data_IF_858712828295
#
_entry.id   IF_858712828295
#
_cell.length_a   1.000
_cell.length_b   1.000
_cell.length_c   1.000
_cell.angle_alpha   90.00
_cell.angle_beta   90.00
_cell.angle_gamma   90.00
#
_symmetry.space_group_name_H-M   'P 1'
#
loop_
_entity.id
_entity.type
_entity.pdbx_description
1 polymer ?
#
# COMPACT_ATOMS: atom_id res chain seq x y z
N UNK A 1 39.27 -39.31 2.12
CA UNK A 1 38.86 -38.13 1.17
C UNK A 1 37.38 -37.56 1.66
N UNK A 2 37.75 -36.78 2.92
CA UNK A 2 36.34 -36.27 3.38
C UNK A 2 35.94 -34.86 2.17
N UNK A 3 34.37 -35.24 2.19
CA UNK A 3 33.70 -34.40 0.69
C UNK A 3 32.58 -33.35 1.98
N UNK A 4 33.54 -32.09 2.31
CA UNK A 4 32.59 -30.71 3.01
C UNK A 4 31.57 -30.64 2.33
N UNK A 5 30.22 -30.89 1.66
CA UNK A 5 29.18 -30.69 1.67
C UNK A 5 29.17 -29.37 2.57
N UNK A 6 29.43 -27.89 2.05
CA UNK A 6 28.77 -26.76 2.16
C UNK A 6 27.71 -26.67 2.15
N UNK A 7 26.58 -26.93 3.25
CA UNK A 7 24.92 -26.44 3.03
C UNK A 7 25.31 -24.98 2.96
N UNK A 8 24.98 -24.83 1.52
CA UNK A 8 24.54 -23.44 1.22
C UNK A 8 23.19 -23.42 2.33
N UNK A 9 22.89 -22.50 2.84
CA UNK A 9 21.82 -22.18 3.77
C UNK A 9 20.58 -21.35 2.30
N UNK A 10 20.18 -22.09 2.05
CA UNK A 10 18.86 -21.43 0.89
C UNK A 10 18.55 -20.29 2.04
N UNK A 11 18.99 -18.96 1.29
CA UNK A 11 18.59 -17.97 1.98
C UNK A 11 16.52 -17.62 1.43
N UNK A 12 15.60 -18.29 2.72
CA UNK A 12 14.64 -18.33 1.94
C UNK A 12 13.96 -16.99 1.63
N UNK A 13 13.34 -17.00 0.40
CA UNK A 13 13.06 -15.88 -0.32
C UNK A 13 11.88 -15.44 0.53
N UNK A 14 12.07 -14.20 0.48
CA UNK A 14 11.22 -13.31 1.71
C UNK A 14 10.16 -12.52 0.84
N UNK A 15 8.91 -13.25 0.92
CA UNK A 15 7.75 -12.42 0.32
C UNK A 15 7.02 -11.44 0.78
N UNK A 16 7.14 -10.57 0.28
CA UNK A 16 6.44 -8.77 0.42
C UNK A 16 5.10 -8.56 -0.33
N UNK A 17 3.94 -8.97 0.03
CA UNK A 17 2.42 -8.07 -0.49
C UNK A 17 2.54 -6.78 -0.54
N UNK A 18 2.06 -5.81 -1.61
CA UNK A 18 1.67 -4.97 -2.15
C UNK A 18 0.30 -4.75 -2.09
N UNK A 19 -0.52 -4.33 -1.53
CA UNK A 19 -1.80 -4.47 -1.22
C UNK A 19 -2.31 -2.92 -1.19
N UNK A 20 -2.86 -2.32 -2.44
CA UNK A 20 -3.24 -0.73 -2.76
C UNK A 20 -4.07 -1.01 -3.89
N UNK A 21 -4.45 0.38 -4.10
CA UNK A 21 -5.40 1.24 -5.25
C UNK A 21 -4.49 1.42 -6.44
N UNK A 22 -4.92 2.19 -7.18
CA UNK A 22 -4.48 2.68 -8.32
C UNK A 22 -2.88 3.46 -8.12
N UNK A 23 -2.52 4.20 -7.15
CA UNK A 23 -1.18 4.41 -6.77
C UNK A 23 -0.53 3.00 -6.78
N UNK A 24 -0.84 2.09 -5.83
CA UNK A 24 0.26 0.70 -5.97
C UNK A 24 0.06 0.35 -7.33
N UNK A 25 -0.50 0.28 -8.47
CA UNK A 25 -0.94 -0.64 -9.61
C UNK A 25 -0.18 0.48 -10.77
N UNK A 26 0.17 2.11 -10.42
CA UNK A 26 0.91 2.85 -11.11
C UNK A 26 0.49 3.61 -12.39
N UNK A 27 -0.95 3.96 -11.69
CA UNK A 27 -1.70 4.84 -12.88
C UNK A 27 -0.92 5.98 -12.98
N UNK A 28 -1.00 6.52 -14.28
CA UNK A 28 -0.18 7.83 -14.67
C UNK A 28 -1.66 8.84 -14.82
N UNK A 29 -1.29 9.80 -14.05
CA UNK A 29 -1.58 11.12 -13.83
C UNK A 29 -2.60 11.91 -15.53
N UNK A 30 -1.81 11.24 -16.42
CA UNK A 30 -2.18 12.00 -17.26
C UNK A 30 -2.97 10.71 -18.22
N UNK A 31 -3.45 9.68 -17.30
CA UNK A 31 -4.90 9.44 -17.76
C UNK A 31 -4.10 7.83 -19.41
N UNK A 32 -2.72 7.85 -19.42
CA UNK A 32 -2.62 7.10 -20.24
C UNK A 32 -2.17 5.79 -20.09
N UNK A 33 -2.72 5.53 -18.64
CA UNK A 33 -3.01 3.86 -18.60
C UNK A 33 -1.95 3.23 -16.93
N UNK A 34 -1.08 2.27 -16.78
CA UNK A 34 -0.10 2.22 -16.01
C UNK A 34 1.42 2.46 -16.08
N UNK A 35 2.42 3.27 -15.75
CA UNK A 35 3.44 3.12 -15.62
C UNK A 35 4.29 1.82 -15.82
N UNK A 36 5.41 1.80 -16.33
CA UNK A 36 6.20 0.80 -16.66
C UNK A 36 7.37 0.13 -15.31
N UNK A 37 7.89 -0.82 -15.25
CA UNK A 37 8.49 -1.32 -13.98
C UNK A 37 9.46 -0.73 -13.88
N UNK A 38 9.99 0.27 -14.81
CA UNK A 38 11.30 1.21 -14.08
C UNK A 38 11.32 2.48 -13.36
N UNK A 39 9.26 2.52 -13.42
CA UNK A 39 8.86 3.97 -12.82
C UNK A 39 8.11 3.26 -11.73
N UNK A 40 6.82 2.27 -11.12
CA UNK A 40 5.92 1.90 -10.26
C UNK A 40 6.68 1.74 -8.97
N UNK A 41 6.57 2.02 -7.67
CA UNK A 41 7.26 2.31 -6.50
C UNK A 41 7.48 1.46 -6.23
N UNK A 42 6.55 -0.06 -6.07
CA UNK A 42 6.44 -1.78 -6.09
C UNK A 42 7.74 -2.07 -7.29
N UNK A 43 7.90 -1.92 -8.29
CA UNK A 43 8.71 -2.83 -9.15
C UNK A 43 10.39 -2.17 -8.74
N UNK A 44 10.27 -0.62 -8.32
CA UNK A 44 11.85 0.19 -8.01
C UNK A 44 11.92 -0.19 -6.98
N UNK A 45 11.39 -0.59 -6.08
CA UNK A 45 11.32 -1.44 -4.51
C UNK A 45 11.79 -2.69 -4.66
N UNK A 46 11.15 -3.58 -5.68
CA UNK A 46 11.64 -5.09 -5.97
C UNK A 46 13.68 -4.51 -6.12
N UNK A 47 13.66 -4.27 -7.60
CA UNK A 47 15.42 -3.67 -7.77
C UNK A 47 15.97 -2.97 -6.58
N UNK A 48 15.18 -2.75 -5.43
CA UNK A 48 16.63 -2.12 -4.47
C UNK A 48 16.78 -3.07 -3.63
N UNK A 49 15.58 -3.74 -3.05
CA UNK A 49 15.81 -5.30 -2.44
C UNK A 49 17.03 -6.17 -2.88
N UNK A 50 16.31 -6.63 -4.15
CA UNK A 50 17.79 -7.28 -4.47
C UNK A 50 16.85 -8.93 -4.96
N UNK A 51 17.50 -9.92 -5.12
CA UNK A 51 16.76 -11.29 -5.22
C UNK A 51 15.98 -12.18 -4.27
N UNK A 52 16.86 -11.96 -3.05
CA UNK A 52 16.53 -12.36 -2.14
C UNK A 52 14.83 -12.28 -1.32
N UNK A 53 14.30 -11.05 -1.98
CA UNK A 53 13.15 -10.48 -2.18
C UNK A 53 12.12 -10.46 -3.04
N UNK A 54 11.05 -11.16 -3.18
CA UNK A 54 9.88 -11.11 -3.92
C UNK A 54 8.62 -10.41 -3.56
N UNK A 55 8.18 -9.42 -4.57
CA UNK A 55 7.44 -8.14 -4.41
C UNK A 55 6.64 -8.64 -4.93
N UNK A 56 5.16 -9.22 -4.56
CA UNK A 56 3.85 -9.34 -4.99
C UNK A 56 2.89 -7.83 -5.54
N UNK A 57 3.11 -7.60 -6.55
CA UNK A 57 2.09 -6.15 -6.86
C UNK A 57 0.70 -6.37 -6.63
N UNK A 58 -0.27 -6.30 -5.68
CA UNK A 58 -1.57 -6.07 -5.62
C UNK A 58 -2.42 -4.95 -5.89
N UNK A 59 -2.07 -4.26 -6.48
CA UNK A 59 -2.56 -2.64 -6.88
C UNK A 59 -3.58 -3.08 -7.92
N UNK A 60 -4.84 -2.00 -7.40
CA UNK A 60 -5.95 -2.37 -8.19
C UNK A 60 -6.68 -0.85 -8.10
N UNK A 61 -7.05 -0.45 -9.25
CA UNK A 61 -7.48 1.07 -9.62
C UNK A 61 -8.93 1.53 -8.54
N UNK A 62 -9.29 1.97 -8.11
CA UNK A 62 -10.70 2.14 -7.54
C UNK A 62 -10.22 1.48 -6.56
N UNK A 63 -9.74 1.02 -5.82
CA UNK A 63 -9.45 -0.09 -4.66
C UNK A 63 -10.07 0.35 -2.92
N UNK A 64 -11.51 0.19 -2.70
CA UNK A 64 -11.26 0.63 -1.18
C UNK A 64 -11.10 0.04 -0.02
N UNK A 65 -11.05 0.64 1.19
CA UNK A 65 -10.94 -0.79 2.35
C UNK A 65 -12.25 -1.53 2.77
N UNK A 66 -13.35 -0.83 2.96
CA UNK A 66 -14.41 -1.71 2.91
C UNK A 66 -15.95 -1.35 2.37
N UNK A 67 -15.69 -0.10 1.83
CA UNK A 67 -16.39 0.27 1.00
C UNK A 67 -17.15 -0.18 -0.68
N UNK A 68 -18.03 -0.81 -1.10
CA UNK A 68 -18.39 -1.12 -2.48
C UNK A 68 -18.79 0.19 -3.11
N UNK A 69 -18.23 -0.28 -4.22
CA UNK A 69 -18.60 0.82 -5.61
C UNK A 69 -19.66 0.39 -6.31
N UNK A 70 -20.55 0.71 -6.48
CA UNK A 70 -21.51 0.38 -7.20
C UNK A 70 -21.36 0.50 -8.97
N UNK A 71 -20.19 1.31 -9.35
CA UNK A 71 -20.02 1.92 -10.45
C UNK A 71 -19.00 0.88 -11.04
N UNK A 72 -18.14 0.17 -10.08
CA UNK A 72 -17.14 -0.59 -10.48
C UNK A 72 -17.01 -2.01 -9.70
N UNK A 73 -17.20 -2.90 -9.74
CA UNK A 73 -17.53 -4.25 -9.42
C UNK A 73 -15.69 -4.58 -8.72
N UNK A 74 -16.00 -5.58 -7.45
CA UNK A 74 -14.59 -5.98 -7.08
C UNK A 74 -13.57 -4.98 -6.57
N UNK A 75 -14.54 -3.77 -6.17
CA UNK A 75 -13.31 -3.20 -5.35
C UNK A 75 -13.40 -2.84 -4.27
N UNK A 76 -14.35 -3.49 -3.32
CA UNK A 76 -13.92 -3.76 -1.94
C UNK A 76 -12.78 -4.46 -1.60
N UNK A 77 -12.09 -4.04 -0.82
CA UNK A 77 -10.32 -4.57 -0.75
C UNK A 77 -10.79 -5.84 0.33
N UNK A 78 -11.55 -5.61 1.16
CA UNK A 78 -12.15 -6.31 2.31
C UNK A 78 -12.93 -7.73 1.88
N UNK A 79 -13.10 -7.57 0.22
CA UNK A 79 -13.54 -9.09 -0.32
C UNK A 79 -12.49 -9.48 -1.03
N UNK A 80 -11.58 -9.17 -0.86
CA UNK A 80 -10.22 -9.22 -1.96
C UNK A 80 -9.15 -10.10 -1.19
N UNK A 81 -8.76 -8.81 0.23
CA UNK A 81 -7.32 -9.49 0.77
C UNK A 81 -7.34 -10.93 1.26
N UNK A 82 -8.09 -11.07 1.43
CA UNK A 82 -8.09 -12.90 2.10
C UNK A 82 -7.89 -13.76 1.09
N UNK A 83 -8.59 -13.82 0.45
CA UNK A 83 -8.04 -14.73 -1.16
C UNK A 83 -6.60 -14.12 -1.64
N UNK A 84 -6.22 -12.98 -1.83
CA UNK A 84 -5.32 -12.71 -1.95
C UNK A 84 -4.23 -12.69 -1.32
N UNK A 85 -4.20 -12.93 0.03
CA UNK A 85 -3.02 -13.83 1.27
C UNK A 85 -3.38 -15.28 0.86
N UNK A 86 -4.53 -15.76 0.76
CA UNK A 86 -4.53 -17.65 0.30
C UNK A 86 -3.78 -17.56 -0.77
N UNK A 87 -3.80 -17.32 -1.41
CA UNK A 87 -3.23 -16.83 -3.20
C UNK A 87 -1.49 -16.99 -3.35
N UNK A 88 -1.17 -15.84 -2.13
CA UNK A 88 0.54 -16.13 -1.99
C UNK A 88 1.29 -16.10 -1.12
N UNK A 89 0.17 -16.87 0.12
CA UNK A 89 0.83 -17.81 1.33
C UNK A 89 2.22 -18.81 0.68
N UNK A 90 3.39 -18.58 1.46
CA UNK A 90 3.68 -18.19 3.03
C UNK A 90 3.66 -16.32 2.41
N UNK A 91 3.54 -15.70 3.18
CA UNK A 91 3.98 -14.42 3.44
C UNK A 91 4.77 -14.05 4.55
N UNK A 92 6.01 -12.80 3.90
CA UNK A 92 7.03 -12.77 5.53
C UNK A 92 6.60 -11.05 5.98
N UNK A 93 6.06 -10.35 5.03
CA UNK A 93 5.64 -9.21 5.11
C UNK A 93 4.80 -8.58 4.26
N UNK A 94 3.21 -7.82 4.62
CA UNK A 94 1.92 -7.77 3.96
C UNK A 94 2.47 -5.69 4.13
N UNK A 95 1.99 -5.04 2.80
CA UNK A 95 2.48 -3.54 3.19
C UNK A 95 0.88 -3.58 1.82
N UNK A 96 0.16 -2.37 3.09
CA UNK A 96 -1.48 -2.37 2.46
C UNK A 96 -1.08 -0.58 2.72
N UNK A 97 -1.46 0.01 1.21
CA UNK A 97 -1.82 1.39 1.03
C UNK A 97 -3.10 1.55 0.39
N UNK A 98 -3.95 1.50 0.91
CA UNK A 98 -5.29 2.16 1.16
C UNK A 98 -5.96 3.50 1.56
N UNK A 99 -7.43 3.71 1.00
CA UNK A 99 -8.00 5.08 1.60
C UNK A 99 -8.48 6.05 0.85
N UNK A 100 -7.53 6.17 -0.39
CA UNK A 100 -7.76 7.53 -1.22
C UNK A 100 -9.32 7.70 -1.94
N UNK A 101 -9.78 6.25 -1.99
CA UNK A 101 -11.14 5.92 -3.00
C UNK A 101 -11.80 6.00 -1.95
N UNK A 102 -11.81 5.75 -0.32
CA UNK A 102 -12.56 6.40 0.54
C UNK A 102 -13.07 7.49 0.61
N UNK A 103 -11.74 8.39 0.44
CA UNK A 103 -12.35 9.54 0.73
C UNK A 103 -13.52 10.29 -0.50
N UNK A 104 -14.06 9.16 -1.16
CA UNK A 104 -15.15 9.87 -2.17
C UNK A 104 -16.35 9.93 -1.83
N UNK A 105 -17.06 11.07 -2.53
CA UNK A 105 -18.12 11.96 -1.91
C UNK A 105 -19.34 10.96 -1.18
N UNK A 106 -19.22 10.06 -2.32
CA UNK A 106 -20.23 8.46 -2.50
C UNK A 106 -20.25 8.34 -1.47
N UNK A 107 -19.39 8.16 -0.19
CA UNK A 107 -18.97 7.30 1.00
C UNK A 107 -19.28 8.11 2.26
N UNK A 108 -18.82 9.34 2.00
CA UNK A 108 -19.20 10.40 3.34
C UNK A 108 -18.83 9.60 4.47
N UNK A 109 -17.51 9.40 4.43
CA UNK A 109 -16.04 8.48 5.73
C UNK A 109 -15.95 9.75 5.80
N UNK A 110 -15.84 9.63 7.29
CA UNK A 110 -14.57 10.22 8.02
C UNK A 110 -13.43 9.48 8.32
N UNK A 111 -12.36 10.21 8.22
CA UNK A 111 -10.80 9.17 8.45
C UNK A 111 -10.79 8.22 9.42
N UNK A 112 -11.66 8.54 10.46
CA UNK A 112 -11.52 7.52 11.77
C UNK A 112 -12.57 6.43 11.22
N UNK A 113 -13.55 6.70 10.38
CA UNK A 113 -14.39 5.52 9.74
C UNK A 113 -13.30 4.51 8.85
N UNK A 114 -12.32 5.48 8.12
CA UNK A 114 -11.64 4.42 7.31
C UNK A 114 -10.73 3.67 7.69
N UNK A 115 -9.78 4.57 8.76
CA UNK A 115 -9.11 3.58 9.61
C UNK A 115 -9.92 2.11 10.25
N UNK A 116 -11.04 2.42 10.61
CA UNK A 116 -11.73 0.93 11.18
C UNK A 116 -11.79 0.18 9.73
N UNK A 117 -12.14 0.77 9.11
CA UNK A 117 -12.34 -0.19 7.65
C UNK A 117 -10.70 -1.03 7.56
N UNK A 118 -9.64 0.15 7.11
CA UNK A 118 -8.18 -1.19 7.36
C UNK A 118 -8.31 -1.82 7.90
N UNK A 119 -8.82 -1.67 9.08
CA UNK A 119 -8.63 -2.76 10.40
C UNK A 119 -9.21 -4.10 10.50
N UNK A 120 -10.54 -3.89 9.43
CA UNK A 120 -11.11 -5.04 8.91
C UNK A 120 -10.19 -5.64 7.93
N UNK A 121 -9.58 -4.95 6.70
CA UNK A 121 -8.66 -5.12 6.11
C UNK A 121 -7.65 -6.28 6.55
N UNK A 122 -6.87 -5.34 7.44
CA UNK A 122 -5.76 -6.03 8.49
C UNK A 122 -6.00 -7.84 9.07
N UNK A 123 -7.50 -7.24 9.74
CA UNK A 123 -7.78 -8.62 10.56
C UNK A 123 -7.82 -10.24 9.49
N UNK A 124 -8.54 -9.30 8.04
CA UNK A 124 -8.91 -10.37 7.36
C UNK A 124 -7.72 -10.87 6.68
N UNK A 125 -6.90 -10.23 6.46
CA UNK A 125 -5.39 -10.78 6.09
C UNK A 125 -4.93 -11.40 6.97
N UNK A 126 -5.08 -11.64 8.50
CA UNK A 126 -4.17 -12.63 9.36
C UNK A 126 -4.99 -13.82 9.56
N UNK A 127 -6.28 -13.46 9.59
CA UNK A 127 -7.22 -14.81 9.59
C UNK A 127 -6.73 -15.87 8.28
N UNK A 128 -6.42 -15.27 6.99
CA UNK A 128 -6.10 -16.11 5.88
C UNK A 128 -4.54 -16.64 5.35
N UNK A 129 -3.71 -16.08 6.82
CA UNK A 129 -2.60 -16.63 6.48
C UNK A 129 -2.30 -17.83 7.01
N UNK A 130 -1.31 -18.60 6.40
CA UNK A 130 -1.02 -19.85 7.42
C UNK A 130 -0.04 -19.36 8.22
N UNK A 131 1.01 -18.48 8.55
CA UNK A 131 1.97 -18.32 9.50
C UNK A 131 1.55 -16.58 9.86
N UNK A 132 2.59 -16.43 10.61
CA UNK A 132 2.53 -15.02 10.82
C UNK A 132 3.23 -13.92 9.81
N UNK A 133 2.75 -13.13 9.29
CA UNK A 133 3.63 -11.66 8.81
C UNK A 133 3.72 -10.67 9.08
N UNK A 134 4.79 -10.21 9.06
CA UNK A 134 5.07 -8.40 9.50
C UNK A 134 3.91 -7.46 8.80
N UNK A 135 3.44 -6.65 9.30
CA UNK A 135 2.70 -5.53 8.57
C UNK A 135 3.22 -3.95 8.69
N UNK A 136 3.32 -3.70 7.54
CA UNK A 136 3.34 -1.75 7.16
C UNK A 136 2.27 -1.45 6.65
N UNK A 137 1.41 -0.54 7.43
CA UNK A 137 0.68 0.53 7.05
C UNK A 137 1.18 1.88 6.34
N UNK A 138 0.84 2.15 5.36
CA UNK A 138 1.23 3.37 4.50
C UNK A 138 0.42 4.20 4.50
N UNK A 139 -0.33 5.54 4.82
CA UNK A 139 -0.90 6.28 4.71
C UNK A 139 -1.35 6.82 3.65
N UNK A 140 -1.76 7.06 2.39
CA UNK A 140 -1.34 7.32 1.13
C UNK A 140 -1.33 9.51 1.45
N UNK A 141 -0.62 9.44 -0.06
CA UNK A 141 -0.78 11.32 -0.29
C UNK A 141 -2.01 11.25 -0.35
N UNK A 142 -2.06 12.89 0.15
CA UNK A 142 -3.50 13.47 0.11
C UNK A 142 -3.82 13.98 -1.50
N UNK A 143 -5.04 14.11 -1.08
CA UNK A 143 -5.81 14.82 -2.17
C UNK A 143 -5.15 15.80 -2.35
N UNK A 144 -4.66 16.66 -3.72
CA UNK A 144 -4.49 17.73 -4.19
C UNK A 144 -5.80 18.80 -4.24
N UNK A 145 -5.47 19.96 -3.75
CA UNK A 145 -6.56 21.02 -4.01
C UNK A 145 -7.43 20.94 -4.92
N UNK A 146 -8.64 21.49 -5.48
CA UNK A 146 -9.28 21.34 -5.87
C UNK A 146 -9.54 19.82 -6.80
N UNK A 147 -8.87 18.42 -6.30
CA UNK A 147 -9.36 17.57 -6.88
C UNK A 147 -10.53 17.48 -7.34
N UNK A 148 -11.99 17.75 -6.87
CA UNK A 148 -12.89 18.04 -7.39
C UNK A 148 -13.88 18.71 -8.37
N UNK A 149 -12.58 19.81 -8.94
CA UNK A 149 -13.33 20.64 -9.83
C UNK A 149 -13.53 19.63 -11.37
N UNK A 150 -14.41 20.44 -12.25
CA UNK A 150 -14.86 19.88 -13.21
C UNK A 150 -13.64 19.20 -14.15
N UNK A 151 -12.47 19.75 -13.77
CA UNK A 151 -11.44 19.26 -15.03
C UNK A 151 -10.81 18.14 -14.14
N UNK A 152 -10.82 17.75 -13.22
CA UNK A 152 -10.52 16.26 -12.51
C UNK A 152 -10.95 15.21 -12.44
N UNK A 153 -11.58 14.96 -10.93
CA UNK A 153 -11.95 13.92 -10.86
C UNK A 153 -13.61 14.46 -9.76
N UNK A 154 -14.23 14.48 -10.17
CA UNK A 154 -15.82 14.78 -9.96
C UNK A 154 -16.24 14.27 -8.83
N UNK A 155 -15.65 13.23 -8.32
CA UNK A 155 -15.96 11.82 -7.07
C UNK A 155 -15.42 12.27 -5.74
N UNK A 156 -14.67 13.28 -5.87
CA UNK A 156 -14.14 13.96 -5.04
C UNK A 156 -14.65 15.22 -4.39
N UNK A 157 -14.33 15.97 -3.63
CA UNK A 157 -14.94 17.39 -3.32
C UNK A 157 -13.81 18.18 -2.04
N UNK A 158 -14.01 19.45 -1.64
CA UNK A 158 -13.28 19.81 -0.61
C UNK A 158 -12.84 18.87 0.92
N UNK A 159 -14.07 18.19 0.94
CA UNK A 159 -14.31 17.45 2.35
C UNK A 159 -13.38 16.16 2.40
N UNK A 160 -13.20 15.74 1.02
CA UNK A 160 -12.81 14.85 0.17
C UNK A 160 -10.77 15.19 0.57
N UNK A 161 -10.67 16.16 0.27
CA UNK A 161 -8.99 17.07 0.09
C UNK A 161 -8.99 16.53 2.36
N UNK A 162 -9.72 17.38 3.46
CA UNK A 162 -9.78 17.02 4.15
C UNK A 162 -9.55 15.51 5.17
N UNK A 163 -10.49 14.91 4.49
CA UNK A 163 -10.85 13.34 4.95
C UNK A 163 -9.04 13.15 4.65
N UNK A 164 -8.50 13.16 3.34
CA UNK A 164 -7.19 12.18 2.88
C UNK A 164 -5.88 13.03 4.15
N UNK A 165 -6.31 14.45 3.99
CA UNK A 165 -4.91 15.09 5.20
C UNK A 165 -5.14 14.05 6.73
N UNK A 166 -6.21 14.08 7.08
CA UNK A 166 -6.41 13.12 8.87
C UNK A 166 -6.29 11.37 8.35
N UNK A 167 -6.14 11.18 7.23
CA UNK A 167 -5.98 9.44 6.96
C UNK A 167 -4.28 9.13 8.32
N UNK A 168 -3.60 10.25 7.78
CA UNK A 168 -2.29 9.89 8.84
C UNK A 168 -2.41 9.51 10.10
N UNK A 169 -2.87 10.12 10.69
CA UNK A 169 -3.25 10.26 12.24
C UNK A 169 -3.91 9.29 12.52
N UNK A 170 -4.94 9.07 11.94
CA UNK A 170 -5.77 7.47 12.06
C UNK A 170 -5.24 6.41 12.17
N UNK A 171 -4.29 6.44 10.90
CA UNK A 171 -3.62 4.72 10.45
C UNK A 171 -2.30 4.93 11.34
N UNK A 172 -1.85 5.91 11.67
CA UNK A 172 -0.48 5.89 12.67
C UNK A 172 -1.61 5.26 14.12
N UNK A 173 -2.22 5.78 14.59
CA UNK A 173 -3.39 4.72 15.53
C UNK A 173 -3.99 3.32 15.21
N UNK A 174 -4.29 3.36 14.40
CA UNK A 174 -4.32 1.71 13.77
C UNK A 174 -2.94 0.80 13.62
N UNK A 175 -1.83 1.66 13.56
CA UNK A 175 -0.56 0.82 13.25
C UNK A 175 -0.21 0.21 14.90
N UNK A 176 -0.24 1.15 15.42
CA UNK A 176 -0.20 1.08 17.12
C UNK A 176 -1.06 -0.10 17.45
N UNK A 177 -2.09 0.21 17.03
CA UNK A 177 -3.10 -1.41 17.49
C UNK A 177 -2.77 -2.54 16.82
N UNK A 178 -2.12 -2.45 15.92
CA UNK A 178 -2.53 -3.88 14.97
C UNK A 178 -0.79 -3.93 15.23
N UNK A 179 0.03 -3.77 16.41
CA UNK A 179 1.83 -3.67 16.11
C UNK A 179 2.25 -3.84 14.88
N UNK A 180 2.13 -2.71 13.70
CA UNK A 180 2.33 -2.80 12.52
C UNK A 180 3.37 -1.61 12.48
N UNK A 181 4.24 -1.37 11.54
CA UNK A 181 5.29 -0.54 11.11
C UNK A 181 4.40 0.55 10.61
N UNK A 182 4.56 1.73 10.70
CA UNK A 182 3.82 2.49 9.52
C UNK A 182 4.81 3.75 8.62
N UNK A 183 3.80 4.18 7.36
CA UNK A 183 4.75 5.14 6.50
C UNK A 183 3.78 6.59 6.20
N UNK A 184 4.15 7.74 6.68
CA UNK A 184 3.05 8.23 5.92
C UNK A 184 3.30 8.98 4.70
N UNK A 185 2.54 8.34 3.35
CA UNK A 185 3.59 8.88 1.75
C UNK A 185 3.56 10.38 1.85
N UNK A 186 2.79 11.00 2.04
CA UNK A 186 2.97 12.58 2.09
C UNK A 186 3.97 13.14 2.64
N UNK A 187 4.50 12.69 3.57
CA UNK A 187 6.19 13.10 4.15
C UNK A 187 7.20 12.79 3.12
N UNK A 188 7.02 12.61 1.54
CA UNK A 188 8.08 12.24 0.55
C UNK A 188 7.39 12.62 -0.46
N UNK A 189 5.97 12.88 -0.72
CA UNK A 189 5.06 13.19 -1.75
C UNK A 189 4.03 13.73 -2.15
N UNK A 190 4.03 14.72 -3.05
CA UNK A 190 2.43 15.60 -3.53
C UNK A 190 1.83 14.81 -4.37
N UNK A 191 0.55 14.75 -4.74
CA UNK A 191 -0.24 14.40 -5.77
C UNK A 191 0.02 14.82 -7.26
N UNK A 192 0.76 14.59 -8.41
CA UNK A 192 0.57 15.77 -9.14
C UNK A 192 -0.41 16.11 -9.67
N UNK A 193 0.30 18.06 -10.33
CA UNK A 193 -0.53 18.65 -10.56
C UNK A 193 -1.84 18.20 -11.60
N UNK A 194 -1.21 16.99 -11.99
CA UNK A 194 -2.13 17.01 -13.58
C UNK A 194 -3.60 16.68 -13.53
N UNK A 195 -3.67 15.31 -12.32
CA UNK A 195 -5.08 15.00 -11.50
C UNK A 195 -5.10 15.52 -10.35
N UNK A 196 -4.16 15.61 -9.49
CA UNK A 196 -4.24 16.14 -7.94
C UNK A 196 -4.53 14.63 -7.19
N UNK A 197 -4.37 13.68 -7.58
CA UNK A 197 -4.62 12.57 -7.21
C UNK A 197 -3.73 11.58 -7.12
N UNK A 198 -3.10 11.05 -8.38
CA UNK A 198 -1.85 10.18 -8.37
C UNK A 198 -0.45 10.91 -8.69
N UNK A 199 0.02 10.04 -7.91
CA UNK A 199 1.45 10.62 -8.01
C UNK A 199 2.17 10.23 -9.11
N UNK A 200 3.16 11.03 -9.56
CA UNK A 200 3.82 11.41 -10.76
C UNK A 200 5.45 9.75 -10.55
N UNK A 201 6.19 10.06 -11.78
CA UNK A 201 7.28 9.42 -11.71
C UNK A 201 8.49 9.69 -10.78
N UNK A 202 8.51 10.92 -10.29
CA UNK A 202 9.16 11.46 -8.99
C UNK A 202 8.23 10.83 -7.22
N UNK A 203 6.97 10.76 -7.47
CA UNK A 203 6.79 10.13 -6.06
C UNK A 203 6.92 9.00 -6.02
N UNK A 204 6.54 8.12 -7.59
CA UNK A 204 6.82 6.92 -7.01
C UNK A 204 8.39 6.21 -6.72
N UNK A 205 9.39 7.30 -7.21
CA UNK A 205 10.94 6.84 -7.00
C UNK A 205 10.64 7.44 -5.61
N UNK A 206 10.65 8.28 -4.76
CA UNK A 206 10.22 8.88 -3.82
C UNK A 206 9.22 7.49 -2.31
N UNK A 207 8.44 7.42 -2.48
CA UNK A 207 7.89 6.13 -2.24
C UNK A 207 8.72 4.62 -2.03
N UNK A 208 9.27 4.22 -3.15
CA UNK A 208 10.01 3.33 -3.32
C UNK A 208 11.10 3.67 -2.13
N UNK A 209 12.14 4.81 -2.30
CA UNK A 209 13.48 4.73 -1.01
C UNK A 209 13.09 4.93 0.23
N UNK A 210 11.75 5.32 0.50
CA UNK A 210 10.55 5.34 2.23
C UNK A 210 10.61 3.83 2.23
N UNK A 211 9.99 3.18 1.69
CA UNK A 211 9.49 1.74 1.78
C UNK A 211 11.05 1.03 1.89
N UNK A 212 11.42 0.95 1.30
CA UNK A 212 13.11 0.31 0.97
C UNK A 212 14.15 0.97 2.66
N UNK A 213 13.99 1.87 3.20
CA UNK A 213 14.78 2.62 4.15
C UNK A 213 13.83 1.66 5.59
N UNK A 214 12.24 1.75 5.13
CA UNK A 214 11.63 1.09 6.72
C UNK A 214 11.61 -0.43 6.43
N UNK A 215 11.63 -1.37 5.44
CA UNK A 215 11.80 -2.63 5.31
C UNK A 215 13.44 -2.78 6.07
N UNK A 216 14.79 -2.02 5.47
CA UNK A 216 15.68 -2.35 6.16
C UNK A 216 16.07 -1.98 7.73
N UNK A 217 15.22 -1.08 8.07
CA UNK A 217 15.03 -0.91 9.47
C UNK A 217 14.16 -1.76 10.44
N UNK A 218 13.07 -2.62 9.43
CA UNK A 218 12.71 -3.58 10.27
C UNK A 218 13.38 -5.03 10.70
N UNK A 219 14.60 -5.04 9.38
CA UNK A 219 15.01 -6.50 9.17
C UNK A 219 16.01 -6.06 10.71
N UNK A 220 16.59 -4.68 10.48
CA UNK A 220 17.74 -4.81 11.66
C UNK A 220 17.04 -4.37 13.19
N UNK A 221 15.98 -4.52 13.44
CA UNK A 221 15.43 -4.57 14.19
C UNK A 221 14.90 -6.19 15.11
N UNK A 222 14.71 -6.74 14.10
CA UNK A 222 14.57 -8.63 14.16
C UNK A 222 15.66 -8.72 14.36
N UNK A 223 16.98 -8.83 14.12
CA UNK A 223 18.56 -9.02 14.46
C UNK A 223 19.11 -8.83 15.39
N UNK A 224 18.63 -8.02 16.17
CA UNK A 224 18.91 -7.25 17.67
C UNK A 224 18.68 -8.08 18.59
N UNK A 225 17.58 -9.27 18.64
CA UNK A 225 16.70 -10.07 19.97
C UNK A 225 17.37 -11.49 19.41
N UNK A 226 18.19 -11.67 18.97
CA UNK A 226 18.50 -13.42 19.13
C UNK A 226 19.93 -13.15 19.54
#
# INVERSE_FOLDING_TARGET
>A
MFIWFYLIKECDLMNILCFGDSNTWGYKPDKTGRFDENTRWTALLQKKLGPEYHIIEEGLCGRTTVFHDELREGRRGLDMIGVTVEMHDPLDLVIIMLGTNDCKTRYGASASVIAKGLDQVIRKARLNASQHFDLLIIAPIHLGHGVGEPDFDPEFDEKSEAVSRNLADEYRKAALQNHAAFLNAADFDSPSITDREHMDESGHTALADAVYDKIIALGKGLANVI
#
